data_IF_456639527584
#
_entry.id   IF_456639527584
#
_cell.length_a   1.000
_cell.length_b   1.000
_cell.length_c   1.000
_cell.angle_alpha   90.00
_cell.angle_beta   90.00
_cell.angle_gamma   90.00
#
_symmetry.space_group_name_H-M   'P 1'
#
loop_
_entity.id
_entity.type
_entity.pdbx_description
1 polymer ?
#
# COMPACT_ATOMS: atom_id res chain seq x y z
N UNK A 1 -8.26 -15.70 -1.71
CA UNK A 1 -9.21 -16.32 -0.79
C UNK A 1 -9.83 -15.67 -0.13
N UNK A 2 -9.57 -14.99 1.04
CA UNK A 2 -10.64 -14.51 2.25
C UNK A 2 -11.18 -13.31 1.65
N UNK A 3 -10.97 -11.98 0.80
CA UNK A 3 -11.50 -11.16 0.39
C UNK A 3 -12.69 -11.73 -0.51
N UNK A 4 -12.44 -12.76 -1.59
CA UNK A 4 -13.40 -13.23 -2.38
C UNK A 4 -14.80 -14.31 -1.81
N UNK A 5 -14.44 -14.64 -0.77
CA UNK A 5 -15.19 -15.59 0.10
C UNK A 5 -16.46 -14.91 1.04
N UNK A 6 -15.77 -13.91 1.37
CA UNK A 6 -16.69 -12.76 2.11
C UNK A 6 -17.50 -11.69 1.32
N UNK A 7 -17.15 -11.52 0.37
CA UNK A 7 -18.00 -10.87 -0.51
C UNK A 7 -19.56 -11.39 -1.04
N UNK A 8 -19.40 -12.82 -0.83
CA UNK A 8 -20.83 -13.83 -0.98
C UNK A 8 -21.49 -14.30 0.38
N UNK A 9 -21.10 -13.85 1.10
CA UNK A 9 -21.56 -14.00 2.83
C UNK A 9 -22.08 -12.21 3.38
N UNK A 10 -23.01 -12.14 2.94
CA UNK A 10 -23.52 -10.44 3.38
C UNK A 10 -23.34 -10.45 5.23
N UNK A 11 -23.57 -11.55 5.52
CA UNK A 11 -23.52 -11.53 7.24
C UNK A 11 -22.44 -11.68 7.94
N UNK A 12 -21.25 -11.12 7.90
CA UNK A 12 -20.11 -11.35 8.09
C UNK A 12 -18.98 -10.07 7.84
N UNK A 13 -19.69 -8.86 8.12
CA UNK A 13 -19.34 -7.27 7.71
C UNK A 13 -17.88 -7.13 8.04
N UNK A 14 -16.79 -7.20 7.08
CA UNK A 14 -15.60 -6.73 7.34
C UNK A 14 -15.41 -5.68 7.51
N UNK A 15 -15.29 -5.59 8.52
CA UNK A 15 -14.82 -3.41 8.79
C UNK A 15 -14.33 -3.09 7.92
N UNK A 16 -15.14 -1.58 7.61
CA UNK A 16 -14.95 -0.76 6.32
C UNK A 16 -13.19 -0.47 6.30
N UNK A 17 -12.28 -0.05 7.25
CA UNK A 17 -10.85 0.40 7.89
C UNK A 17 -10.43 -1.28 7.09
N UNK A 18 -10.56 -2.29 7.39
CA UNK A 18 -9.96 -3.15 7.15
C UNK A 18 -10.24 -3.86 5.53
N UNK A 19 -10.85 -3.18 5.02
CA UNK A 19 -11.19 -3.24 3.49
C UNK A 19 -10.65 -2.23 2.79
N UNK A 20 -10.25 -0.94 3.56
CA UNK A 20 -9.70 0.26 2.99
C UNK A 20 -7.87 -0.20 3.14
N UNK A 21 -7.52 -0.57 3.97
CA UNK A 21 -6.43 -1.26 4.56
C UNK A 21 -5.65 -1.91 3.75
N UNK A 22 -6.65 -3.01 2.81
CA UNK A 22 -6.38 -3.91 1.64
C UNK A 22 -5.67 -3.15 0.75
N UNK A 23 -6.95 -2.26 0.69
CA UNK A 23 -6.96 -1.51 -0.91
C UNK A 23 -5.37 -0.86 -0.71
N UNK A 24 -5.41 -0.40 0.23
CA UNK A 24 -3.96 0.63 0.49
C UNK A 24 -2.81 -0.21 0.38
N UNK A 25 -2.72 -0.98 1.05
CA UNK A 25 -1.72 -1.91 1.09
C UNK A 25 -1.46 -2.52 -0.73
N UNK A 26 -2.34 -2.95 -1.26
CA UNK A 26 -2.12 -3.48 -2.53
C UNK A 26 -2.11 -2.21 -3.63
N UNK A 27 -2.16 -1.14 -3.45
CA UNK A 27 -1.71 -0.14 -3.44
C UNK A 27 -0.33 0.51 -3.49
N UNK A 28 0.03 0.72 -2.43
CA UNK A 28 1.46 0.87 -2.11
C UNK A 28 2.43 -0.50 -2.82
N UNK A 29 2.38 -1.71 -2.73
CA UNK A 29 2.85 -2.77 -2.89
C UNK A 29 3.31 -2.53 -4.34
N UNK A 30 2.36 -2.35 -4.96
CA UNK A 30 2.47 -2.00 -6.23
C UNK A 30 3.20 -1.24 -6.96
N UNK A 31 2.99 -0.20 -6.24
CA UNK A 31 4.22 1.39 -6.37
C UNK A 31 5.74 1.25 -5.86
N UNK A 32 5.79 0.13 -5.14
CA UNK A 32 7.29 -0.18 -4.81
C UNK A 32 7.86 -1.05 -5.76
N UNK A 33 7.13 -2.11 -6.59
CA UNK A 33 7.75 -2.78 -7.55
C UNK A 33 7.70 -2.08 -8.56
N UNK A 34 6.51 -0.95 -8.88
CA UNK A 34 6.89 -0.16 -10.17
C UNK A 34 7.83 0.85 -10.00
N UNK A 35 8.29 1.28 -8.55
CA UNK A 35 9.56 2.49 -8.55
C UNK A 35 11.10 1.12 -8.72
N UNK A 36 10.90 0.05 -8.78
CA UNK A 36 11.93 -0.83 -8.69
C UNK A 36 11.83 -1.16 -10.60
N UNK A 37 10.69 -1.43 -10.83
CA UNK A 37 10.83 -1.59 -12.32
C UNK A 37 11.11 -0.11 -13.39
N UNK A 38 11.30 0.94 -12.57
CA UNK A 38 11.37 1.85 -13.41
C UNK A 38 12.64 2.21 -13.31
N UNK A 39 13.53 1.82 -12.25
CA UNK A 39 14.84 2.24 -11.89
C UNK A 39 16.11 0.95 -13.00
N UNK A 40 14.95 -0.29 -12.75
CA UNK A 40 16.22 -1.07 -13.73
C UNK A 40 15.86 -0.87 -15.15
N UNK A 41 14.74 -0.45 -15.62
CA UNK A 41 14.56 0.18 -16.84
C UNK A 41 15.54 1.34 -17.25
N UNK A 42 15.53 2.41 -16.47
CA UNK A 42 16.50 3.76 -16.46
C UNK A 42 15.87 4.82 -16.97
N UNK A 43 14.78 4.81 -16.83
CA UNK A 43 13.72 5.71 -17.36
C UNK A 43 14.08 7.19 -16.99
N UNK A 44 14.17 7.92 -17.57
CA UNK A 44 14.55 9.52 -17.63
C UNK A 44 15.02 9.21 -15.94
N UNK A 45 14.35 10.31 -15.13
CA UNK A 45 15.01 10.53 -13.87
C UNK A 45 15.24 9.10 -12.82
N UNK A 46 14.91 8.19 -13.08
CA UNK A 46 15.25 6.84 -12.61
C UNK A 46 16.08 6.13 -12.90
N UNK A 47 16.86 6.57 -14.00
CA UNK A 47 18.39 6.45 -14.54
C UNK A 47 19.26 6.77 -13.46
N UNK A 48 19.04 7.49 -12.36
CA UNK A 48 20.36 8.09 -11.30
C UNK A 48 19.43 7.42 -10.42
N UNK A 49 20.64 6.26 -9.52
CA UNK A 49 19.82 5.08 -8.51
C UNK A 49 19.48 6.24 -7.61
N UNK A 50 20.02 7.44 -6.91
CA UNK A 50 20.20 8.06 -5.69
C UNK A 50 18.66 8.82 -5.74
N UNK A 51 17.91 8.93 -7.00
CA UNK A 51 16.06 9.16 -7.21
C UNK A 51 15.19 7.67 -7.00
N UNK A 52 15.95 6.85 -7.83
CA UNK A 52 14.80 5.59 -7.11
C UNK A 52 15.25 5.09 -5.71
N UNK A 53 16.35 5.32 -4.82
CA UNK A 53 16.50 5.17 -3.45
C UNK A 53 15.81 6.39 -2.57
N UNK A 54 15.54 7.35 -3.07
CA UNK A 54 14.92 8.20 -2.47
C UNK A 54 13.41 8.30 -2.89
N UNK A 55 13.03 7.91 -3.28
CA UNK A 55 11.35 6.96 -3.62
C UNK A 55 11.54 5.97 -3.06
N UNK A 56 12.09 4.78 -2.51
CA UNK A 56 11.71 4.24 -1.40
C UNK A 56 11.63 4.58 -0.41
N UNK A 57 12.67 5.38 -0.15
CA UNK A 57 12.21 6.44 1.61
C UNK A 57 11.10 6.70 1.70
N UNK A 58 11.03 7.79 0.94
CA UNK A 58 9.46 8.81 0.96
C UNK A 58 8.33 7.43 0.57
N UNK A 59 8.38 6.66 0.47
CA UNK A 59 7.16 5.77 0.03
C UNK A 59 6.90 4.45 0.72
N UNK A 60 8.43 3.97 1.78
CA UNK A 60 7.98 3.56 2.62
C UNK A 60 7.61 3.96 4.34
N UNK A 61 8.07 5.34 3.80
CA UNK A 61 7.27 6.29 5.08
C UNK A 61 5.93 6.53 4.97
N UNK A 62 5.33 7.18 3.66
CA UNK A 62 4.13 7.22 3.06
C UNK A 62 3.14 5.97 3.78
N UNK A 63 3.55 4.93 3.11
CA UNK A 63 2.75 3.55 3.26
C UNK A 63 2.50 3.26 4.73
N UNK A 64 3.59 3.31 5.48
CA UNK A 64 3.84 2.80 6.29
C UNK A 64 2.86 3.46 7.59
N UNK A 65 3.06 4.98 7.65
CA UNK A 65 2.47 6.09 8.53
C UNK A 65 0.64 6.42 7.88
N UNK A 66 0.26 6.09 6.72
CA UNK A 66 -1.06 6.16 6.23
C UNK A 66 -2.04 4.26 6.85
N UNK A 67 -1.20 3.33 6.64
CA UNK A 67 -1.28 2.46 7.10
C UNK A 67 -1.91 2.33 8.57
N UNK A 68 -0.88 2.83 9.39
CA UNK A 68 -0.53 2.70 10.19
C UNK A 68 -1.39 3.57 11.48
N UNK A 69 -2.12 5.09 10.83
CA UNK A 69 -3.68 5.91 10.79
C UNK A 69 -4.60 4.94 10.69
N UNK A 70 -4.72 4.43 9.21
CA UNK A 70 -5.95 3.30 8.79
C UNK A 70 -6.32 2.37 10.11
N UNK A 71 -5.60 1.72 10.35
CA UNK A 71 -6.01 0.69 10.98
C UNK A 71 -6.15 1.38 12.78
N UNK A 72 -4.97 2.30 12.38
CA UNK A 72 -4.98 2.67 14.67
C UNK A 72 -6.34 3.50 14.31
N UNK A 73 -7.43 4.74 13.61
CA UNK A 73 -8.26 4.59 13.86
C UNK A 73 -9.58 3.41 13.74
N UNK A 74 -9.42 2.75 12.48
CA UNK A 74 -10.35 1.45 12.79
C UNK A 74 -10.65 0.63 14.00
N UNK A 75 -9.09 0.22 14.51
CA UNK A 75 -9.09 -0.41 15.94
C UNK A 75 -9.20 0.18 17.28
N UNK A 76 -8.55 1.47 17.17
CA UNK A 76 -8.02 1.65 18.45
C UNK A 76 -9.51 2.86 18.94
N UNK A 77 -10.20 3.33 18.14
CA UNK A 77 -11.09 4.30 18.32
C UNK A 77 -10.19 5.99 18.74
N UNK A 78 -9.13 5.84 18.06
CA UNK A 78 -8.57 7.23 17.93
C UNK A 78 -9.28 8.76 17.93
#
# INVERSE_FOLDING_TARGET
MYFWVSTNDISDSIPGYAQFGFLLTFLFFNTFGLNMWLQYKKVEKWKLYEFGEKGYIVLSLASKSILAWVVGIGTLNL
#
